data_IF_470850024303
#
_entry.id   IF_470850024303
#
_cell.length_a   1.000
_cell.length_b   1.000
_cell.length_c   1.000
_cell.angle_alpha   90.00
_cell.angle_beta   90.00
_cell.angle_gamma   90.00
#
_symmetry.space_group_name_H-M   'P 1'
#
loop_
_entity.id
_entity.type
_entity.pdbx_description
1 polymer ?
#
# COMPACT_ATOMS: atom_id res chain seq x y z
N UNK A 1 -13.62 12.35 14.41
CA UNK A 1 -12.92 11.10 14.18
C UNK A 1 -12.82 10.93 12.58
N UNK A 2 -11.65 11.09 12.02
CA UNK A 2 -11.85 11.09 10.46
C UNK A 2 -12.09 9.68 10.14
N UNK A 3 -12.81 9.07 9.36
CA UNK A 3 -13.72 8.19 8.66
C UNK A 3 -12.11 7.69 7.99
N UNK A 4 -12.13 6.65 8.25
CA UNK A 4 -10.97 5.34 7.08
C UNK A 4 -11.95 5.39 5.80
N UNK A 5 -10.78 5.33 4.74
CA UNK A 5 -11.42 5.13 3.50
C UNK A 5 -11.28 3.22 3.38
N UNK A 6 -12.36 2.83 2.92
CA UNK A 6 -12.22 1.08 2.67
C UNK A 6 -12.62 1.37 1.43
N UNK A 7 -11.90 -0.01 0.64
CA UNK A 7 -12.09 -0.23 -0.73
C UNK A 7 -12.44 -1.74 -0.65
N UNK A 8 -13.69 -1.97 -1.38
CA UNK A 8 -14.35 -3.76 -1.34
C UNK A 8 -13.14 -4.66 -1.65
N UNK A 9 -12.97 -5.64 -1.29
CA UNK A 9 -12.44 -6.60 -1.83
C UNK A 9 -12.83 -7.94 -1.91
N UNK A 10 -12.87 -8.12 -3.52
CA UNK A 10 -13.48 -9.07 -4.41
C UNK A 10 -12.74 -10.46 -4.42
N UNK A 11 -13.60 -11.56 -5.20
CA UNK A 11 -12.60 -12.85 -5.12
C UNK A 11 -12.00 -12.86 -6.15
N UNK A 12 -11.94 -11.78 -7.78
CA UNK A 12 -11.22 -11.67 -8.64
C UNK A 12 -9.87 -10.73 -8.16
N UNK A 13 -9.81 -9.96 -7.58
CA UNK A 13 -8.71 -8.99 -6.87
C UNK A 13 -7.95 -10.07 -6.11
N UNK A 14 -8.69 -10.71 -5.30
CA UNK A 14 -7.86 -12.03 -4.47
C UNK A 14 -7.02 -13.10 -5.16
N UNK A 15 -7.75 -13.57 -6.33
CA UNK A 15 -7.18 -14.47 -7.01
C UNK A 15 -5.70 -13.68 -7.87
N UNK A 16 -6.10 -13.07 -8.38
CA UNK A 16 -5.16 -11.63 -8.84
C UNK A 16 -3.92 -12.06 -8.14
N UNK A 17 -3.47 -11.19 -7.00
CA UNK A 17 -2.82 -10.85 -5.92
C UNK A 17 -1.99 -12.31 -5.48
N UNK A 18 -3.05 -13.05 -5.48
CA UNK A 18 -2.32 -14.77 -5.00
C UNK A 18 -1.47 -15.15 -6.15
N UNK A 19 -2.07 -14.94 -7.60
CA UNK A 19 -1.47 -15.43 -8.39
C UNK A 19 -0.15 -14.84 -8.85
N UNK A 20 -0.23 -13.10 -8.67
CA UNK A 20 1.24 -12.43 -8.82
C UNK A 20 1.91 -12.40 -7.84
N UNK A 21 1.70 -13.01 -6.45
CA UNK A 21 2.71 -13.24 -5.20
C UNK A 21 3.37 -14.46 -5.18
N UNK A 22 2.90 -15.80 -6.27
CA UNK A 22 3.54 -16.72 -6.55
C UNK A 22 5.12 -16.69 -7.30
N UNK A 23 4.88 -15.46 -8.24
CA UNK A 23 5.76 -15.37 -9.20
C UNK A 23 6.80 -14.28 -8.54
N UNK A 24 6.29 -13.27 -7.55
CA UNK A 24 6.82 -12.15 -6.94
C UNK A 24 7.97 -13.37 -5.72
N UNK A 25 7.20 -13.90 -4.93
CA UNK A 25 7.80 -14.92 -3.92
C UNK A 25 9.39 -15.45 -4.36
N UNK A 26 9.53 -15.47 -5.66
CA UNK A 26 11.24 -16.19 -6.21
C UNK A 26 12.08 -15.15 -6.06
N UNK A 27 11.79 -13.78 -5.95
CA UNK A 27 12.47 -12.62 -6.16
C UNK A 27 12.51 -10.91 -4.61
N UNK A 28 11.31 -11.79 -4.00
CA UNK A 28 11.13 -11.02 -2.97
C UNK A 28 12.19 -11.13 -1.58
N UNK A 29 12.31 -10.03 -1.00
CA UNK A 29 13.71 -10.47 0.07
C UNK A 29 12.81 -10.70 1.62
N UNK A 30 12.63 -11.98 1.93
CA UNK A 30 11.93 -12.55 3.07
C UNK A 30 12.63 -11.67 4.55
N UNK A 31 12.11 -11.09 5.19
CA UNK A 31 12.47 -10.36 6.32
C UNK A 31 12.73 -11.22 7.80
N UNK A 32 13.80 -11.21 8.24
CA UNK A 32 14.60 -11.74 9.60
C UNK A 32 13.31 -13.00 10.22
N UNK A 33 12.98 -12.81 11.67
CA UNK A 33 12.28 -13.95 12.38
C UNK A 33 10.35 -13.81 11.62
N UNK A 34 9.78 -14.01 9.92
CA UNK A 34 8.67 -14.39 10.01
C UNK A 34 8.59 -15.69 8.98
N UNK A 35 7.97 -16.72 8.98
CA UNK A 35 7.87 -17.69 8.45
C UNK A 35 7.33 -17.66 6.74
N UNK A 36 7.94 -17.73 5.86
CA UNK A 36 7.68 -17.42 4.80
C UNK A 36 7.23 -18.68 3.67
N UNK A 37 6.98 -20.20 4.47
CA UNK A 37 7.30 -21.19 3.75
C UNK A 37 5.55 -21.35 3.36
N UNK A 38 4.36 -20.84 4.63
CA UNK A 38 3.39 -21.45 4.57
C UNK A 38 2.40 -20.34 4.64
N UNK A 39 1.47 -20.25 3.55
CA UNK A 39 0.57 -19.05 3.44
C UNK A 39 -0.10 -18.63 4.79
N UNK A 40 -0.29 -17.43 4.95
CA UNK A 40 -0.39 -16.25 6.36
C UNK A 40 -2.04 -16.87 6.78
N UNK A 41 -1.88 -16.92 8.04
CA UNK A 41 -3.54 -16.84 8.62
C UNK A 41 -4.53 -16.05 7.77
N UNK A 42 -4.27 -15.08 7.46
CA UNK A 42 -4.93 -14.30 6.92
C UNK A 42 -5.79 -14.52 5.67
N UNK A 43 -4.32 -15.06 4.68
CA UNK A 43 -4.66 -15.41 3.33
C UNK A 43 -5.67 -16.76 3.41
N UNK A 44 -5.13 -17.85 4.31
CA UNK A 44 -6.61 -19.13 4.40
C UNK A 44 -7.15 -18.75 4.89
N UNK A 45 -7.91 -17.59 5.92
CA UNK A 45 -9.30 -17.03 6.46
C UNK A 45 -9.99 -16.51 5.28
N UNK A 46 -9.14 -15.63 4.10
CA UNK A 46 -9.69 -15.14 2.87
C UNK A 46 -10.06 -15.94 2.20
N UNK A 47 -9.76 -17.31 2.14
CA UNK A 47 -9.80 -18.40 0.87
C UNK A 47 -10.85 -18.98 1.56
N UNK A 48 -10.83 -19.51 2.73
CA UNK A 48 -12.08 -20.29 3.54
C UNK A 48 -13.30 -19.65 3.07
N UNK A 49 -13.42 -18.20 3.51
CA UNK A 49 -14.64 -17.78 3.33
C UNK A 49 -15.26 -16.98 1.60
N UNK A 50 -14.14 -16.83 0.87
CA UNK A 50 -14.30 -16.26 -0.55
C UNK A 50 -15.01 -17.64 -1.05
N UNK A 51 -13.97 -18.67 -1.39
CA UNK A 51 -14.31 -19.45 -1.79
C UNK A 51 -15.12 -21.31 -1.20
N UNK A 52 -16.33 -20.37 -0.17
CA UNK A 52 -16.33 -21.25 0.78
C UNK A 52 -16.97 -23.20 0.16
N UNK A 53 -17.41 -22.59 -1.45
CA UNK A 53 -18.72 -23.64 -1.89
C UNK A 53 -17.82 -24.34 -3.26
N UNK A 54 -16.80 -23.51 -3.03
CA UNK A 54 -15.89 -23.46 -4.76
C UNK A 54 -14.30 -24.51 -4.16
N UNK A 55 -13.53 -24.72 -5.61
CA UNK A 55 -12.08 -25.33 -5.79
C UNK A 55 -11.47 -23.57 -4.75
N UNK A 56 -11.14 -24.08 -3.43
CA UNK A 56 -10.32 -23.24 -3.09
C UNK A 56 -8.90 -23.07 -3.98
N UNK A 57 -8.30 -21.74 -3.46
CA UNK A 57 -7.22 -21.48 -4.27
C UNK A 57 -6.06 -22.25 -3.80
N UNK A 58 -4.75 -22.42 -4.49
CA UNK A 58 -3.84 -22.86 -4.27
C UNK A 58 -2.62 -21.60 -3.48
N UNK A 59 -2.45 -21.32 -2.41
CA UNK A 59 -1.94 -20.23 -1.99
C UNK A 59 -0.55 -19.81 -2.27
N UNK A 60 -0.13 -18.73 -2.44
CA UNK A 60 1.01 -18.17 -2.20
C UNK A 60 2.12 -18.07 -0.87
N UNK A 61 2.75 -18.48 -0.29
CA UNK A 61 3.52 -18.79 0.98
C UNK A 61 3.75 -17.35 1.51
N UNK A 62 3.49 -17.21 2.86
CA UNK A 62 3.73 -15.72 3.74
C UNK A 62 2.18 -15.12 3.43
N UNK A 63 2.87 -13.70 3.40
CA UNK A 63 1.46 -12.67 3.30
C UNK A 63 1.93 -11.69 2.20
N UNK A 64 3.09 -12.26 0.91
CA UNK A 64 3.31 -10.88 0.18
C UNK A 64 1.73 -10.83 -0.59
N UNK A 65 0.84 -11.64 -0.97
CA UNK A 65 -0.25 -11.42 -1.98
C UNK A 65 -0.96 -10.50 -0.93
N UNK A 66 -1.48 -9.74 0.19
CA UNK A 66 -1.67 -9.13 0.94
C UNK A 66 -1.35 -7.82 0.46
N UNK A 67 -0.04 -7.74 0.35
CA UNK A 67 0.64 -6.30 0.06
C UNK A 67 0.47 -6.09 -1.21
N UNK A 68 0.32 -7.37 -2.31
CA UNK A 68 0.27 -7.20 -3.76
C UNK A 68 -1.54 -6.74 -4.30
N UNK A 69 -2.08 -7.46 -2.87
CA UNK A 69 -3.38 -6.89 -3.02
C UNK A 69 -3.86 -5.37 -2.72
N UNK A 70 -3.05 -4.93 -1.49
CA UNK A 70 -3.36 -3.58 -1.34
C UNK A 70 -2.85 -2.40 -2.24
N UNK A 71 -1.46 -3.06 -2.60
CA UNK A 71 -0.96 -2.13 -3.92
C UNK A 71 -1.74 -2.15 -5.22
N UNK A 72 -2.62 -3.33 -5.83
CA UNK A 72 -3.54 -3.09 -6.68
C UNK A 72 -4.55 -2.35 -6.51
N UNK A 73 -5.37 -2.06 -5.25
CA UNK A 73 -6.50 -1.65 -5.49
C UNK A 73 -6.30 -0.50 -4.80
N UNK A 74 -4.96 0.48 -4.41
CA UNK A 74 -4.86 1.57 -4.31
C UNK A 74 -4.53 2.16 -5.72
N UNK A 75 -3.93 1.32 -6.13
CA UNK A 75 -3.54 1.80 -7.45
C UNK A 75 -5.10 1.92 -8.91
N UNK A 76 -5.86 1.16 -8.57
CA UNK A 76 -6.93 1.22 -8.79
C UNK A 76 -7.59 2.16 -8.57
N UNK A 77 -7.71 2.70 -7.13
CA UNK A 77 -8.47 3.60 -6.70
C UNK A 77 -8.08 4.95 -7.27
N UNK A 78 -6.60 5.13 -7.18
CA UNK A 78 -5.95 6.41 -7.64
C UNK A 78 -6.11 6.67 -9.63
N UNK A 79 -5.83 5.90 -9.98
CA UNK A 79 -6.07 5.81 -11.56
C UNK A 79 -7.86 5.92 -11.61
N UNK A 80 -8.64 5.58 -10.92
CA UNK A 80 -9.95 6.20 -11.32
C UNK A 80 -10.34 7.53 -10.84
N UNK A 81 -9.57 7.79 -9.69
CA UNK A 81 -9.67 9.51 -9.13
C UNK A 81 -9.16 10.41 -10.07
N UNK A 82 -7.91 9.89 -11.01
CA UNK A 82 -7.55 10.97 -11.95
C UNK A 82 -8.18 10.57 -13.00
N UNK A 83 -8.80 9.47 -13.54
CA UNK A 83 -9.93 9.51 -14.65
C UNK A 83 -10.83 10.54 -14.49
N UNK A 84 -11.42 10.46 -13.30
CA UNK A 84 -12.64 11.26 -13.27
C UNK A 84 -12.25 12.97 -12.91
N UNK A 85 -11.04 13.07 -12.78
CA UNK A 85 -10.60 14.66 -12.73
C UNK A 85 -9.95 14.95 -14.05
N UNK A 86 -9.53 13.89 -15.23
CA UNK A 86 -9.37 14.61 -16.45
C UNK A 86 -11.09 14.32 -17.35
N UNK A 87 -11.28 15.80 -17.28
CA UNK A 87 -12.00 15.76 -18.57
C UNK A 87 -12.29 15.47 -20.08
N UNK A 88 -12.60 14.37 -20.18
CA UNK A 88 -13.03 14.10 -21.74
C UNK A 88 -11.09 14.40 -22.81
N UNK A 89 -9.98 14.16 -21.97
CA UNK A 89 -8.92 14.65 -22.85
C UNK A 89 -7.67 13.58 -22.12
N UNK A 90 -7.23 13.13 -23.09
CA UNK A 90 -5.81 12.28 -22.36
C UNK A 90 -5.43 13.39 -21.57
N UNK A 91 -4.76 13.02 -20.59
CA UNK A 91 -3.80 13.69 -19.75
C UNK A 91 -2.87 13.03 -19.36
N UNK A 92 -1.60 12.92 -19.39
CA UNK A 92 -0.36 11.54 -18.73
C UNK A 92 -0.15 12.76 -17.49
N UNK A 93 -0.74 11.61 -16.39
CA UNK A 93 -0.57 12.13 -14.99
C UNK A 93 1.31 11.81 -14.69
N UNK A 94 1.45 10.60 -15.13
CA UNK A 94 3.20 10.54 -15.06
C UNK A 94 2.96 9.98 -13.98
N UNK A 95 1.51 8.72 -13.42
CA UNK A 95 1.67 8.23 -12.33
C UNK A 95 2.09 6.12 -12.78
N UNK A 96 3.30 5.71 -12.35
CA UNK A 96 3.99 4.63 -12.40
C UNK A 96 3.75 3.89 -11.19
N UNK A 97 2.88 2.73 -11.52
CA UNK A 97 3.42 1.42 -10.39
C UNK A 97 4.81 0.87 -10.60
N UNK A 98 5.23 0.59 -9.56
CA UNK A 98 6.84 0.30 -9.86
C UNK A 98 7.12 -1.03 -9.08
N UNK A 99 6.70 -2.01 -10.02
CA UNK A 99 6.84 -3.43 -9.46
C UNK A 99 8.50 -3.66 -9.71
N UNK A 100 9.40 -3.71 -8.40
CA UNK A 100 10.15 -4.26 -8.70
C UNK A 100 10.76 -5.31 -7.96
N UNK A 101 11.43 -6.18 -8.14
CA UNK A 101 11.98 -7.69 -8.18
C UNK A 101 13.58 -7.51 -7.83
N UNK A 102 13.59 -8.09 -6.27
CA UNK A 102 15.00 -8.65 -6.13
C UNK A 102 15.45 -7.85 -4.54
N UNK A 103 16.55 -8.26 -4.17
CA UNK A 103 17.52 -7.58 -3.27
C UNK A 103 17.50 -5.51 -2.58
N UNK A 104 17.84 -5.39 -3.80
CA UNK A 104 17.78 -3.92 -4.31
C UNK A 104 16.85 -3.33 -4.85
N UNK A 105 15.70 -3.22 -4.45
CA UNK A 105 14.84 -3.12 -4.63
C UNK A 105 14.57 -1.65 -4.34
N UNK A 106 14.30 -0.57 -4.90
CA UNK A 106 14.41 1.12 -4.77
C UNK A 106 13.05 1.51 -3.43
N UNK A 107 12.42 -0.05 -3.64
CA UNK A 107 12.12 0.38 -1.83
C UNK A 107 10.34 1.23 -1.80
N UNK A 108 9.92 1.35 -2.83
CA UNK A 108 8.78 1.88 -2.67
C UNK A 108 7.93 1.74 -4.37
N UNK A 109 6.43 1.46 -4.08
CA UNK A 109 5.32 0.79 -4.98
C UNK A 109 4.71 1.63 -5.61
N UNK A 110 4.61 2.94 -5.63
CA UNK A 110 4.36 3.58 -6.76
C UNK A 110 5.50 5.05 -6.82
N UNK A 111 5.30 5.57 -7.95
CA UNK A 111 6.18 7.10 -8.30
C UNK A 111 5.04 7.85 -9.29
N UNK A 112 5.23 9.16 -8.74
CA UNK A 112 4.16 9.88 -9.29
C UNK A 112 4.92 11.23 -9.54
N UNK A 113 5.09 11.69 -10.86
CA UNK A 113 6.40 12.62 -11.10
C UNK A 113 4.59 14.13 -10.96
N UNK A 114 5.71 14.48 -10.26
CA UNK A 114 4.93 16.33 -10.37
C UNK A 114 5.91 17.44 -10.95
N UNK A 115 5.01 18.12 -11.51
CA UNK A 115 5.94 19.47 -12.23
C UNK A 115 5.50 20.50 -11.51
N UNK A 116 6.80 20.92 -11.00
CA UNK A 116 6.67 22.02 -10.71
C UNK A 116 6.03 23.47 -11.39
N UNK A 117 5.30 24.34 -10.74
CA UNK A 117 4.89 25.72 -11.31
C UNK A 117 5.79 26.32 -11.02
N UNK A 118 6.67 26.80 -11.58
CA UNK A 118 7.78 28.45 -11.51
C UNK A 118 6.58 29.47 -12.64
N UNK A 119 6.39 30.59 -11.27
CA UNK A 119 5.92 31.64 -11.85
C UNK A 119 6.82 32.30 -12.96
N UNK A 120 5.78 31.83 -14.27
CA UNK A 120 6.18 32.80 -15.75
C UNK A 120 7.15 32.76 -16.01
N UNK A 121 8.58 31.72 -16.51
CA UNK A 121 9.42 31.52 -17.15
C UNK A 121 9.32 30.21 -17.88
N UNK A 122 9.93 30.73 -19.49
CA UNK A 122 10.01 29.38 -20.37
C UNK A 122 10.95 28.71 -19.32
N UNK A 123 10.73 26.90 -19.82
CA UNK A 123 11.58 26.00 -18.86
C UNK A 123 11.95 25.66 -20.31
N UNK A 124 13.88 25.09 -19.95
CA UNK A 124 14.31 23.85 -20.17
C UNK A 124 13.71 23.16 -19.64
N UNK A 125 14.11 21.36 -20.00
CA UNK A 125 13.34 19.90 -19.31
C UNK A 125 13.15 19.48 -17.68
N UNK A 126 13.55 20.67 -17.30
CA UNK A 126 14.90 20.07 -15.44
C UNK A 126 13.65 20.96 -13.90
N UNK A 127 12.36 20.28 -13.69
CA UNK A 127 11.77 20.91 -12.86
C UNK A 127 10.68 19.80 -12.46
N UNK A 128 10.99 18.56 -12.54
CA UNK A 128 10.22 17.68 -11.98
C UNK A 128 10.38 16.81 -10.67
N UNK A 129 9.77 17.15 -9.33
CA UNK A 129 10.21 15.74 -8.45
C UNK A 129 8.97 14.96 -8.49
N UNK A 130 9.43 13.68 -7.99
CA UNK A 130 9.29 12.32 -8.00
C UNK A 130 8.95 11.91 -6.82
N UNK A 131 7.40 12.03 -6.15
CA UNK A 131 7.32 11.46 -5.23
C UNK A 131 6.79 9.61 -5.35
N UNK A 132 7.89 9.18 -4.28
CA UNK A 132 7.88 7.49 -3.97
C UNK A 132 7.02 7.45 -3.15
N UNK A 133 6.14 6.42 -2.90
CA UNK A 133 5.28 5.84 -2.03
C UNK A 133 5.50 4.46 -1.87
N UNK A 134 5.43 4.08 -0.62
CA UNK A 134 5.77 2.84 0.39
C UNK A 134 3.99 2.60 0.91
N UNK A 135 3.57 1.15 0.27
CA UNK A 135 2.51 1.02 0.79
C UNK A 135 2.73 -0.21 2.21
N UNK A 136 2.00 -0.13 3.30
CA UNK A 136 2.68 -1.16 4.52
C UNK A 136 0.94 -1.58 4.52
N UNK A 137 1.22 -2.70 4.92
CA UNK A 137 -0.21 -3.58 4.62
C UNK A 137 -0.15 -4.36 6.22
N UNK A 138 -1.17 -4.46 7.57
CA UNK A 138 -0.71 -5.76 8.09
C UNK A 138 -1.11 -7.33 7.25
N UNK A 139 -0.36 -8.03 6.93
CA UNK A 139 -0.75 -9.26 6.25
C UNK A 139 -1.32 -10.55 6.97
N UNK A 140 -0.57 -10.43 8.33
CA UNK A 140 -1.10 -11.64 9.10
C UNK A 140 -2.28 -11.80 9.51
N UNK A 141 -3.20 -10.69 9.71
CA UNK A 141 -4.58 -10.85 10.55
C UNK A 141 -5.16 -9.66 9.74
N UNK A 142 -6.86 -10.38 10.51
CA UNK A 142 -7.78 -8.99 9.76
C UNK A 142 -8.26 -8.08 11.19
N UNK A 143 -8.09 -6.77 11.04
CA UNK A 143 -9.02 -6.09 11.73
C UNK A 143 -10.44 -6.35 11.84
N UNK A 144 -11.32 -6.78 12.99
CA UNK A 144 -12.92 -6.38 12.77
C UNK A 144 -13.80 -5.48 12.73
N UNK A 145 -12.82 -3.92 13.49
CA UNK A 145 -13.54 -2.67 13.98
C UNK A 145 -12.58 -1.79 12.73
N UNK A 146 -13.16 -0.72 12.28
CA UNK A 146 -12.44 0.60 12.61
C UNK A 146 -11.47 1.20 13.58
N UNK A 147 -12.35 0.91 14.46
CA UNK A 147 -11.69 1.60 16.36
C UNK A 147 -10.12 0.73 16.67
N UNK A 148 -10.11 -0.51 16.06
CA UNK A 148 -9.04 -1.31 16.43
C UNK A 148 -7.98 -0.18 15.73
N UNK A 149 -7.44 -0.42 14.33
CA UNK A 149 -7.07 0.52 13.86
C UNK A 149 -6.23 1.46 14.32
N UNK A 150 -6.49 2.83 14.99
CA UNK A 150 -6.41 3.67 15.54
C UNK A 150 -5.41 3.42 16.77
N UNK A 151 -5.47 1.96 17.47
CA UNK A 151 -4.16 1.58 18.25
C UNK A 151 -3.14 0.97 17.64
N UNK A 152 -3.36 0.90 16.48
CA UNK A 152 -2.25 0.50 15.50
C UNK A 152 -1.09 1.42 15.19
N UNK A 153 -0.33 0.97 14.47
CA UNK A 153 1.09 1.79 14.28
C UNK A 153 1.15 1.36 12.70
N UNK A 154 1.63 2.48 12.06
CA UNK A 154 2.56 2.19 10.70
C UNK A 154 3.68 2.16 10.98
N UNK A 155 4.04 0.64 10.70
CA UNK A 155 5.63 -0.01 10.64
C UNK A 155 6.73 0.15 9.48
N UNK A 156 7.52 1.02 9.63
CA UNK A 156 8.48 0.53 8.30
C UNK A 156 9.82 -0.05 9.57
N UNK A 157 10.74 -1.33 9.01
CA UNK A 157 11.77 -1.79 9.14
C UNK A 157 12.73 -0.70 8.97
N UNK A 158 13.71 -0.80 10.00
CA UNK A 158 14.69 0.28 9.61
C UNK A 158 15.65 0.00 9.11
N UNK A 159 15.62 -1.53 8.68
CA UNK A 159 17.02 -1.62 7.52
C UNK A 159 16.26 -1.18 6.30
N UNK A 160 14.85 -1.35 5.98
CA UNK A 160 14.49 -1.02 4.90
C UNK A 160 14.71 0.75 4.77
N UNK A 161 14.15 0.84 5.82
CA UNK A 161 13.96 2.57 5.76
C UNK A 161 15.39 3.14 6.03
N UNK A 162 16.48 2.99 6.54
CA UNK A 162 17.78 3.21 5.80
C UNK A 162 18.40 3.12 4.66
N UNK A 163 17.47 1.72 3.94
CA UNK A 163 17.91 1.71 2.84
C UNK A 163 18.20 2.67 1.48
N UNK A 164 16.54 2.10 2.06
CA UNK A 164 15.57 3.23 0.92
C UNK A 164 14.33 3.84 1.64
N UNK A 165 14.52 5.45 1.17
CA UNK A 165 13.29 6.23 2.05
C UNK A 165 12.38 6.49 0.73
N UNK A 166 10.89 5.98 1.09
CA UNK A 166 9.92 6.63 0.48
C UNK A 166 9.74 7.91 1.16
N UNK A 167 9.47 8.93 0.15
CA UNK A 167 8.64 10.20 0.45
C UNK A 167 7.18 10.25 1.14
N UNK A 168 6.62 9.36 0.91
CA UNK A 168 5.26 8.59 1.21
C UNK A 168 4.97 7.24 1.74
N UNK A 169 4.92 7.23 3.20
CA UNK A 169 4.11 5.95 3.39
C UNK A 169 2.96 5.68 4.10
N UNK A 170 2.04 4.69 3.15
CA UNK A 170 0.58 4.56 3.49
C UNK A 170 0.30 3.16 4.58
N UNK A 171 -0.55 3.36 4.94
CA UNK A 171 -0.74 2.24 6.18
C UNK A 171 -2.18 1.76 6.03
N UNK A 172 -2.12 0.21 5.62
CA UNK A 172 -3.54 -0.47 5.24
C UNK A 172 -3.56 -1.71 6.00
N UNK A 173 -5.21 -1.71 6.24
CA UNK A 173 -5.17 -3.63 6.96
C UNK A 173 -6.28 -4.26 6.00
N UNK A 174 -6.58 -4.95 6.31
CA UNK A 174 -7.66 -6.34 5.73
C UNK A 174 -8.78 -6.08 7.18
N UNK A 175 -9.85 -5.34 6.79
CA UNK A 175 -10.98 -5.25 7.95
C UNK A 175 -12.16 -6.20 6.96
N UNK A 176 -12.35 -6.88 7.75
CA UNK A 176 -13.60 -7.99 7.43
C UNK A 176 -14.90 -7.84 8.51
N UNK A 177 -15.71 -7.29 8.44
CA UNK A 177 -16.67 -7.48 8.58
C UNK A 177 -18.22 -7.90 8.04
N UNK A 178 -19.37 -8.08 8.28
CA UNK A 178 -20.67 -8.56 7.79
C UNK A 178 -21.01 -8.24 6.72
N UNK A 179 -20.19 -7.51 5.88
CA UNK A 179 -20.63 -7.29 4.42
C UNK A 179 -19.36 -7.76 3.65
N UNK A 180 -18.30 -8.35 3.96
CA UNK A 180 -17.02 -9.06 3.55
C UNK A 180 -15.98 -8.37 4.20
N UNK A 181 -15.25 -8.36 2.85
CA UNK A 181 -13.55 -8.45 3.18
C UNK A 181 -13.11 -6.56 2.40
N UNK A 182 -12.46 -5.50 3.33
CA UNK A 182 -12.31 -4.45 2.63
C UNK A 182 -10.84 -4.23 3.05
N UNK A 183 -10.79 -3.57 2.14
CA UNK A 183 -9.24 -2.86 2.38
C UNK A 183 -9.46 -1.64 2.96
N UNK A 184 -9.37 -1.48 4.23
CA UNK A 184 -8.66 0.19 5.04
C UNK A 184 -7.68 0.14 4.57
N UNK A 185 -7.70 1.50 4.14
CA UNK A 185 -6.51 2.76 4.26
C UNK A 185 -6.60 3.68 5.62
N UNK A 186 -5.90 3.34 6.18
CA UNK A 186 -5.59 4.10 7.83
C UNK A 186 -5.20 5.50 7.86
N UNK A 187 -4.36 5.66 5.90
CA UNK A 187 -3.95 6.98 6.20
C UNK A 187 -2.48 7.13 5.74
N UNK A 188 -1.89 7.84 5.83
CA UNK A 188 -0.57 8.43 5.09
C UNK A 188 0.35 9.14 6.15
N UNK A 189 1.82 8.74 6.26
CA UNK A 189 2.82 9.61 7.09
C UNK A 189 3.99 9.73 5.53
N UNK A 190 4.09 11.31 5.81
CA UNK A 190 5.22 11.66 5.16
C UNK A 190 6.70 11.47 5.82
N UNK A 191 7.55 11.72 5.47
CA UNK A 191 9.19 10.79 5.84
C UNK A 191 9.28 11.20 7.53
N UNK A 192 9.23 12.33 7.37
CA UNK A 192 9.23 13.35 8.68
C UNK A 192 8.41 13.08 10.00
N UNK A 193 7.87 12.34 9.04
CA UNK A 193 6.14 11.93 10.43
C UNK A 193 6.68 10.93 11.23
N UNK A 194 7.49 10.29 10.46
CA UNK A 194 8.12 8.56 11.11
C UNK A 194 9.15 8.94 12.56
N UNK A 195 9.09 7.90 13.49
CA UNK A 195 9.84 8.52 14.47
C UNK A 195 10.35 6.89 14.91
N UNK A 196 11.38 6.75 15.36
CA UNK A 196 12.88 5.15 14.89
C UNK A 196 12.34 5.05 16.67
N UNK A 197 11.67 3.65 16.71
CA UNK A 197 11.82 3.15 17.85
C UNK A 197 12.01 1.46 17.81
N UNK A 198 13.00 1.29 19.01
CA UNK A 198 14.11 0.29 19.13
C UNK A 198 13.48 -0.61 19.87
N UNK A 199 12.38 -0.33 20.52
CA UNK A 199 11.25 -1.50 21.47
C UNK A 199 10.82 -2.48 20.87
N UNK A 200 10.21 -2.49 19.61
CA UNK A 200 10.23 -3.63 18.88
C UNK A 200 11.37 -4.71 18.30
N UNK A 201 10.42 -5.80 18.44
CA UNK A 201 11.42 -6.84 18.24
C UNK A 201 12.17 -7.13 16.91
N UNK A 202 11.62 -6.19 16.18
CA UNK A 202 12.78 -5.47 15.37
C UNK A 202 12.38 -3.92 15.07
N UNK A 203 13.45 -3.59 15.28
CA UNK A 203 13.56 -1.88 15.08
C UNK A 203 12.78 -1.49 14.11
N UNK A 204 12.04 -0.65 14.46
CA UNK A 204 11.33 0.62 12.86
C UNK A 204 10.91 1.91 13.28
N UNK A 205 10.95 2.19 12.18
CA UNK A 205 10.20 3.53 11.83
C UNK A 205 8.54 3.71 11.98
N UNK A 206 8.44 4.78 12.92
CA UNK A 206 7.11 4.15 13.11
C UNK A 206 6.23 5.42 13.53
N UNK A 207 4.81 5.37 13.51
CA UNK A 207 3.94 6.66 13.07
C UNK A 207 2.30 5.82 13.98
N UNK A 208 1.92 6.49 14.85
CA UNK A 208 0.32 5.96 15.44
C UNK A 208 -0.50 5.87 14.10
N UNK A 209 -0.92 5.12 14.07
CA UNK A 209 -2.18 5.58 13.32
C UNK A 209 -3.51 6.55 13.38
N UNK A 210 -3.61 7.18 14.91
CA UNK A 210 -4.04 8.16 14.95
C UNK A 210 -4.04 9.71 14.66
N UNK A 211 -2.44 9.45 14.00
CA UNK A 211 -1.61 10.51 13.52
C UNK A 211 -1.43 10.79 12.01
N UNK A 212 -1.62 9.47 11.19
CA UNK A 212 -1.85 9.42 9.90
C UNK A 212 -3.07 10.57 9.62
N UNK A 213 -2.37 11.39 8.07
CA UNK A 213 -3.16 12.24 7.93
C UNK A 213 -3.97 11.35 6.52
N UNK A 214 -5.50 12.03 6.41
CA UNK A 214 -6.51 11.10 5.55
C UNK A 214 -6.23 10.96 4.57
N UNK A 215 -6.38 10.09 3.33
CA UNK A 215 -5.92 9.83 2.37
C UNK A 215 -6.63 10.13 1.15
N UNK A 216 -7.66 11.10 1.29
CA UNK A 216 -8.31 11.94 0.81
C UNK A 216 -7.49 13.08 0.28
N UNK A 217 -7.08 13.47 1.94
CA UNK A 217 -5.74 14.68 2.07
C UNK A 217 -5.13 14.31 0.75
N UNK A 218 -4.27 12.73 0.69
CA UNK A 218 -3.17 12.35 -0.38
C UNK A 218 -3.43 12.11 -1.38
N UNK A 219 -4.68 12.07 -2.11
CA UNK A 219 -5.69 12.08 -3.48
C UNK A 219 -5.28 13.67 -3.73
N UNK A 220 -5.97 14.60 -2.85
CA UNK A 220 -6.09 15.74 -3.30
C UNK A 220 -4.30 16.64 -3.44
N UNK A 221 -3.70 16.48 -2.48
CA UNK A 221 -2.34 17.13 -2.21
C UNK A 221 -2.01 16.84 -3.58
N UNK A 222 -1.46 15.17 -4.18
CA UNK A 222 -0.22 14.70 -4.59
C UNK A 222 -0.91 14.49 -6.23
N UNK A 223 -2.50 14.42 -6.39
CA UNK A 223 -3.28 14.09 -7.58
C UNK A 223 -4.01 15.18 -8.12
N UNK A 224 -3.66 16.08 -8.20
CA UNK A 224 -4.53 16.99 -8.19
C UNK A 224 -4.64 17.31 -9.70
N UNK A 225 -5.59 17.69 -10.34
CA UNK A 225 -5.47 18.52 -12.16
C UNK A 225 -4.33 19.42 -12.54
N UNK A 226 -2.88 18.93 -13.10
CA UNK A 226 -2.39 19.75 -13.91
C UNK A 226 -3.28 20.88 -14.80
#
# INVERSE_FOLDING_TARGET
>A
MNHFYCIPIDKEVFIVANYLARLRSFYEFKRGGYDYNEPSSLMQQMNNDLFCNENKLDLANGNIAIGILAEMLIFRDLTQYLHNLASDNMINQCFQYNLKIGSYDGGFDFCKIIKLACNNRVYPRELFHNINIDIKCYGTESISTEERAYSLNLLVDAEQFNNHKADIYMQTFVLKNNDGYFLLIAGYATIDMLAFNDRFPKQAYCCLVSNLLPYDTFKETYFQRL
#
